data_IF_277759939555
#
_entry.id   IF_277759939555
#
_cell.length_a   1.000
_cell.length_b   1.000
_cell.length_c   1.000
_cell.angle_alpha   90.00
_cell.angle_beta   90.00
_cell.angle_gamma   90.00
#
_symmetry.space_group_name_H-M   'P 1'
#
loop_
_entity.id
_entity.type
_entity.pdbx_description
1 polymer ?
#
# COMPACT_ATOMS: atom_id res chain seq x y z
N UNK A 1 -37.08 -20.36 7.93
CA UNK A 1 -36.27 -20.48 9.19
C UNK A 1 -34.82 -21.31 9.06
N UNK A 2 -34.36 -20.29 8.65
CA UNK A 2 -32.74 -20.61 7.78
C UNK A 2 -31.72 -19.57 7.96
N UNK A 3 -31.56 -19.15 9.06
CA UNK A 3 -30.62 -18.40 10.04
C UNK A 3 -29.02 -19.05 9.72
N UNK A 4 -29.16 -20.39 10.15
CA UNK A 4 -28.10 -20.93 10.83
C UNK A 4 -26.90 -21.56 10.03
N UNK A 5 -27.29 -21.35 8.50
CA UNK A 5 -26.33 -22.48 7.54
C UNK A 5 -25.18 -20.96 6.64
N UNK A 6 -25.73 -20.21 6.51
CA UNK A 6 -24.74 -18.74 5.82
C UNK A 6 -24.24 -18.31 7.01
N UNK A 7 -24.06 -18.28 8.38
CA UNK A 7 -23.06 -17.84 9.26
C UNK A 7 -22.04 -18.98 9.07
N UNK A 8 -22.26 -20.26 9.63
CA UNK A 8 -21.35 -21.61 9.06
C UNK A 8 -20.43 -21.51 8.03
N UNK A 9 -21.25 -20.91 6.52
CA UNK A 9 -20.31 -21.12 5.08
C UNK A 9 -18.89 -20.22 5.65
N UNK A 10 -19.01 -18.57 6.27
CA UNK A 10 -18.70 -17.78 6.03
C UNK A 10 -17.44 -18.09 7.32
N UNK A 11 -17.84 -18.72 7.98
CA UNK A 11 -16.50 -19.30 9.31
C UNK A 11 -15.19 -19.87 8.72
N UNK A 12 -16.48 -20.82 7.94
CA UNK A 12 -15.59 -21.90 7.15
C UNK A 12 -14.35 -21.21 6.19
N UNK A 13 -14.74 -20.36 4.87
CA UNK A 13 -13.68 -19.20 4.68
C UNK A 13 -12.69 -19.17 4.98
N UNK A 14 -12.74 -18.32 5.97
CA UNK A 14 -11.64 -17.54 6.81
C UNK A 14 -10.87 -18.82 7.21
N UNK A 15 -11.42 -19.94 8.03
CA UNK A 15 -10.52 -20.94 8.60
C UNK A 15 -10.09 -21.55 7.64
N UNK A 16 -10.47 -21.50 6.25
CA UNK A 16 -9.81 -22.36 5.11
C UNK A 16 -8.66 -21.67 4.52
N UNK A 17 -8.66 -19.92 4.56
CA UNK A 17 -8.01 -19.05 4.13
C UNK A 17 -6.70 -19.15 5.06
N UNK A 18 -6.79 -18.98 6.50
CA UNK A 18 -5.63 -19.00 7.48
C UNK A 18 -5.02 -20.49 7.46
N UNK A 19 -5.43 -21.55 6.97
CA UNK A 19 -4.89 -22.75 6.95
C UNK A 19 -4.27 -22.93 5.25
N UNK A 20 -4.54 -22.43 4.62
CA UNK A 20 -3.79 -22.22 3.01
C UNK A 20 -2.79 -21.40 3.67
N UNK A 21 -2.65 -20.45 4.05
CA UNK A 21 -1.90 -19.41 4.50
C UNK A 21 -0.49 -19.85 5.16
N UNK A 22 -0.80 -20.56 5.99
CA UNK A 22 0.20 -21.57 7.14
C UNK A 22 0.85 -22.28 5.75
N UNK A 23 -0.12 -23.23 5.35
CA UNK A 23 0.39 -24.18 3.94
C UNK A 23 2.10 -23.47 3.38
N UNK A 24 1.39 -22.03 2.96
CA UNK A 24 1.94 -22.04 2.34
C UNK A 24 3.77 -21.28 2.62
N UNK A 25 3.42 -20.43 4.09
CA UNK A 25 4.46 -20.55 4.81
C UNK A 25 5.21 -21.49 5.15
N UNK A 26 4.96 -22.75 5.20
CA UNK A 26 5.54 -23.75 5.41
C UNK A 26 6.18 -24.20 4.21
N UNK A 27 5.84 -24.50 3.09
CA UNK A 27 6.21 -24.40 1.87
C UNK A 27 7.19 -23.67 1.51
N UNK A 28 6.92 -22.18 1.34
CA UNK A 28 7.84 -21.35 1.94
C UNK A 28 9.62 -21.98 2.30
N UNK A 29 9.55 -21.99 3.66
CA UNK A 29 10.61 -21.89 4.49
C UNK A 29 11.07 -23.89 4.25
N UNK A 30 10.20 -24.41 3.75
CA UNK A 30 10.74 -26.15 3.03
C UNK A 30 11.73 -25.85 1.76
N UNK A 31 11.32 -25.25 0.62
CA UNK A 31 11.13 -25.04 -0.29
C UNK A 31 12.34 -24.01 -0.85
N UNK A 32 12.39 -22.86 0.30
CA UNK A 32 13.22 -21.55 0.27
C UNK A 32 12.84 -20.85 -1.17
N UNK A 33 11.22 -20.94 -1.66
CA UNK A 33 10.39 -20.11 -2.61
C UNK A 33 10.35 -18.70 -2.85
N UNK A 34 10.63 -17.85 -3.35
CA UNK A 34 10.02 -17.06 -3.67
C UNK A 34 8.21 -16.67 -4.00
N UNK A 35 7.54 -16.18 -3.04
CA UNK A 35 5.99 -15.99 -3.45
C UNK A 35 5.78 -14.71 -3.86
N UNK A 36 4.74 -14.51 -4.79
CA UNK A 36 4.40 -13.12 -5.15
C UNK A 36 3.27 -13.24 -5.03
N UNK A 37 1.93 -12.84 -4.29
CA UNK A 37 0.92 -12.53 -3.49
C UNK A 37 0.26 -11.03 -4.22
N UNK A 38 -0.59 -11.50 -4.70
CA UNK A 38 -1.81 -10.81 -5.42
C UNK A 38 -2.75 -10.83 -4.80
N UNK A 39 -3.35 -9.75 -3.75
CA UNK A 39 -4.47 -9.60 -3.21
C UNK A 39 -5.20 -8.03 -2.94
N UNK A 40 -6.47 -7.85 -2.56
CA UNK A 40 -6.67 -6.48 -1.78
C UNK A 40 -6.26 -6.46 -0.90
N UNK A 41 -6.63 -7.86 0.00
CA UNK A 41 -6.85 -7.99 1.29
C UNK A 41 -5.43 -7.23 2.01
N UNK A 42 -5.76 -6.90 2.87
CA UNK A 42 -4.32 -5.92 3.46
C UNK A 42 -4.03 -6.67 4.46
N UNK A 43 -5.19 -7.36 5.79
CA UNK A 43 -4.69 -7.72 6.88
C UNK A 43 -3.67 -9.49 6.47
N UNK A 44 -4.54 -9.62 4.86
CA UNK A 44 -3.38 -10.62 4.65
C UNK A 44 -2.47 -10.47 4.51
N UNK A 45 -1.92 -9.17 4.03
CA UNK A 45 -0.60 -8.68 3.45
C UNK A 45 0.49 -8.55 4.72
N UNK A 46 -0.36 -8.11 5.64
CA UNK A 46 0.39 -7.39 6.77
C UNK A 46 0.50 -8.96 7.65
N UNK A 47 0.27 -9.92 7.07
CA UNK A 47 0.14 -11.26 7.73
C UNK A 47 1.50 -12.54 7.55
N UNK A 48 1.71 -12.17 5.95
CA UNK A 48 2.67 -13.00 5.16
C UNK A 48 4.02 -12.21 4.40
N UNK A 49 3.70 -10.69 3.98
CA UNK A 49 4.53 -10.16 3.13
C UNK A 49 5.57 -10.11 4.00
N UNK A 50 6.32 -10.05 3.35
CA UNK A 50 8.19 -9.37 3.77
C UNK A 50 8.25 -8.01 3.17
N UNK A 51 7.90 -7.52 1.73
CA UNK A 51 7.59 -6.73 1.14
C UNK A 51 6.33 -6.80 0.11
N UNK A 52 5.98 -5.15 0.48
CA UNK A 52 4.71 -4.79 -0.49
C UNK A 52 4.85 -3.75 -1.37
N UNK A 53 4.04 -4.00 -2.40
CA UNK A 53 4.09 -3.23 -3.74
C UNK A 53 2.82 -2.56 -3.97
N UNK A 54 2.31 -1.53 -3.72
CA UNK A 54 0.97 -0.94 -4.08
C UNK A 54 0.79 -0.37 -5.54
N UNK A 55 -0.61 -0.57 -5.86
CA UNK A 55 -0.69 -0.83 -7.22
C UNK A 55 -1.62 0.48 -7.73
N UNK A 56 -1.58 1.02 -8.37
CA UNK A 56 -3.07 1.82 -8.90
C UNK A 56 -2.98 2.29 -10.10
N UNK A 57 -3.87 1.64 -10.46
CA UNK A 57 -4.32 1.95 -12.32
C UNK A 57 -3.02 1.60 -12.90
N UNK A 58 -2.60 0.44 -12.58
CA UNK A 58 -1.46 -0.62 -13.37
C UNK A 58 -0.12 0.26 -13.27
N UNK A 59 0.00 1.10 -12.03
CA UNK A 59 1.37 1.94 -12.05
C UNK A 59 1.56 1.22 -10.67
N UNK A 60 2.77 1.05 -10.50
CA UNK A 60 3.16 0.91 -8.86
C UNK A 60 3.04 1.99 -8.17
N UNK A 61 2.90 2.71 -7.18
CA UNK A 61 2.84 4.04 -6.56
C UNK A 61 4.11 3.83 -5.26
N UNK A 62 3.68 2.65 -4.25
CA UNK A 62 4.80 2.30 -3.71
C UNK A 62 5.16 1.79 -3.21
N UNK A 63 6.16 1.28 -2.89
CA UNK A 63 7.42 -0.45 -2.82
C UNK A 63 8.23 -0.08 -1.18
N UNK A 64 8.05 -1.26 -0.53
CA UNK A 64 8.62 -1.22 0.46
C UNK A 64 8.81 -2.15 1.17
N UNK A 65 9.27 -2.45 2.88
CA UNK A 65 8.67 -3.26 3.51
C UNK A 65 7.72 -2.96 4.25
N UNK A 66 7.45 -4.46 4.76
CA UNK A 66 5.42 -4.30 4.78
C UNK A 66 5.37 -3.34 6.52
N UNK A 67 6.62 -3.29 7.26
CA UNK A 67 6.14 -2.45 8.45
C UNK A 67 5.86 -0.78 7.65
N UNK A 68 7.10 -0.33 6.91
CA UNK A 68 7.35 0.94 6.52
C UNK A 68 5.67 0.76 5.57
N UNK A 69 5.22 0.21 4.92
CA UNK A 69 4.31 0.58 4.13
C UNK A 69 2.92 1.11 4.75
N UNK A 70 2.95 0.19 6.16
CA UNK A 70 1.66 0.14 7.20
C UNK A 70 1.52 0.77 8.17
N UNK A 71 3.20 1.75 8.62
CA UNK A 71 3.22 2.70 9.50
C UNK A 71 3.74 3.80 9.27
N UNK A 72 4.41 3.65 7.97
CA UNK A 72 5.01 4.86 7.44
C UNK A 72 4.78 5.23 6.44
N UNK A 73 3.81 5.19 5.74
CA UNK A 73 2.88 4.76 4.11
C UNK A 73 3.27 6.75 4.06
N UNK A 74 3.96 6.87 2.34
CA UNK A 74 4.18 7.69 1.93
C UNK A 74 3.41 8.43 0.71
N UNK A 75 3.15 7.48 0.33
CA UNK A 75 2.18 7.78 -1.41
C UNK A 75 0.89 8.57 -0.54
N UNK A 76 0.13 9.19 -1.20
CA UNK A 76 -1.22 9.39 -0.20
C UNK A 76 -2.56 8.56 -1.24
N UNK A 77 -2.18 8.02 -2.31
CA UNK A 77 -3.47 6.71 -2.26
C UNK A 77 -2.73 5.75 -0.94
N UNK A 78 -1.74 5.62 -0.83
CA UNK A 78 -1.36 3.84 0.31
C UNK A 78 -1.63 4.55 1.38
N UNK A 79 -1.31 6.50 2.05
CA UNK A 79 -1.92 6.88 3.19
C UNK A 79 -4.10 7.01 3.13
N UNK A 80 -4.57 6.75 1.91
CA UNK A 80 -5.85 6.89 2.00
C UNK A 80 -6.50 5.25 2.01
N UNK A 81 -5.76 4.33 1.80
CA UNK A 81 -6.12 3.13 1.53
C UNK A 81 -6.11 2.55 3.28
N UNK A 82 -4.92 2.44 3.94
CA UNK A 82 -5.23 2.57 5.13
C UNK A 82 -5.94 3.22 5.59
N UNK A 83 -6.13 4.29 5.76
CA UNK A 83 -7.68 5.20 6.57
C UNK A 83 -8.86 4.30 6.10
N UNK A 84 -9.25 3.95 5.24
CA UNK A 84 -10.08 3.56 4.91
C UNK A 84 -10.41 1.89 4.61
N UNK A 85 -9.10 1.32 6.06
CA UNK A 85 -9.38 0.04 6.69
C UNK A 85 -9.86 -0.28 8.14
N UNK A 86 -10.81 -0.79 8.50
CA UNK A 86 -10.92 -0.87 10.45
C UNK A 86 -9.99 -1.42 10.47
N UNK A 87 -10.08 -0.13 12.04
CA UNK A 87 -8.84 -0.91 12.88
C UNK A 87 -9.96 -1.63 14.09
N UNK A 88 -8.94 -2.66 14.00
CA UNK A 88 -9.58 -3.72 15.34
C UNK A 88 -9.20 -3.50 17.01
N UNK A 89 -8.06 -2.47 16.72
CA UNK A 89 -8.00 -1.79 18.35
C UNK A 89 -8.72 -0.58 18.79
N UNK A 90 -9.30 0.35 17.80
CA UNK A 90 -9.67 1.57 17.94
C UNK A 90 -11.05 1.58 18.97
N UNK A 91 -10.83 1.68 19.94
CA UNK A 91 -12.60 1.50 20.81
C UNK A 91 -13.02 3.00 20.35
N UNK A 92 -12.70 3.76 20.00
CA UNK A 92 -13.45 4.67 19.01
C UNK A 92 -14.43 3.90 17.55
N UNK A 93 -15.08 4.23 17.43
CA UNK A 93 -15.95 4.41 16.20
C UNK A 93 -15.51 5.42 15.28
N UNK A 94 -14.15 5.38 14.87
CA UNK A 94 -13.77 6.28 13.65
C UNK A 94 -14.69 5.96 12.22
N UNK A 95 -15.23 6.53 11.74
CA UNK A 95 -15.82 6.51 10.24
C UNK A 95 -14.83 6.44 9.62
N UNK A 96 -14.75 5.01 8.95
CA UNK A 96 -13.99 5.23 7.85
C UNK A 96 -14.07 6.01 6.97
N UNK A 97 -12.55 6.56 6.66
CA UNK A 97 -13.04 7.50 5.32
C UNK A 97 -12.91 7.02 4.05
N UNK A 98 -13.61 6.95 3.14
CA UNK A 98 -13.55 6.25 1.77
C UNK A 98 -12.32 7.34 1.38
N UNK A 99 -11.79 6.81 -0.18
CA UNK A 99 -10.66 7.60 -0.87
C UNK A 99 -12.31 7.97 -1.57
N UNK A 100 -11.99 9.70 -1.40
CA UNK A 100 -13.09 10.35 -2.45
C UNK A 100 -12.62 10.19 -4.26
N UNK A 101 -13.92 10.81 -4.91
CA UNK A 101 -13.50 11.09 -5.96
C UNK A 101 -13.86 9.65 -7.25
N UNK A 102 -14.02 9.43 -8.19
CA UNK A 102 -14.14 8.24 -9.32
C UNK A 102 -12.45 7.84 -9.79
N UNK A 103 -12.26 6.30 -9.92
CA UNK A 103 -11.39 5.80 -10.48
C UNK A 103 -10.91 6.02 -10.98
N UNK A 104 -10.19 6.29 -11.99
CA UNK A 104 -9.13 6.43 -13.57
C UNK A 104 -10.01 5.86 -14.61
N UNK A 105 -10.59 6.58 -16.01
CA UNK A 105 -10.34 5.35 -16.53
C UNK A 105 -9.38 4.79 -17.28
N UNK A 106 -9.52 3.15 -17.34
CA UNK A 106 -8.46 2.56 -17.54
C UNK A 106 -8.28 2.79 -19.23
N UNK A 107 -9.18 2.81 -20.00
CA UNK A 107 -8.98 2.82 -21.66
C UNK A 107 -8.03 4.08 -21.63
N UNK A 108 -8.55 4.95 -21.10
CA UNK A 108 -7.49 6.71 -21.59
C UNK A 108 -6.70 7.26 -20.24
N UNK A 109 -5.47 5.88 -19.81
CA UNK A 109 -5.02 6.07 -18.51
C UNK A 109 -4.27 7.77 -18.94
N UNK A 110 -4.29 8.86 -17.65
CA UNK A 110 -3.77 10.15 -17.54
C UNK A 110 -1.93 9.56 -17.99
N UNK A 111 -1.50 10.75 -18.71
CA UNK A 111 0.06 11.12 -18.82
C UNK A 111 0.43 11.08 -17.42
N UNK A 112 -0.07 11.80 -16.69
CA UNK A 112 0.87 11.90 -15.51
C UNK A 112 0.18 11.02 -14.03
N UNK A 113 0.42 11.59 -12.71
CA UNK A 113 0.01 10.30 -11.75
C UNK A 113 -1.44 9.91 -11.74
N UNK A 114 -1.65 8.54 -11.82
CA UNK A 114 -3.04 8.44 -12.15
C UNK A 114 -3.52 8.51 -10.86
N UNK A 115 -3.49 8.69 -9.94
CA UNK A 115 -4.02 8.89 -8.41
C UNK A 115 -4.03 10.65 -8.62
N UNK A 116 -3.68 11.49 -9.40
CA UNK A 116 -3.75 12.95 -8.94
C UNK A 116 -4.97 13.87 -9.14
N UNK A 117 -6.41 13.52 -10.10
CA UNK A 117 -7.35 13.39 -10.04
C UNK A 117 -8.21 13.43 -8.43
N UNK A 118 -7.57 12.49 -7.66
CA UNK A 118 -8.29 12.30 -6.16
C UNK A 118 -7.47 12.42 -5.56
N UNK A 119 -6.16 13.10 -5.37
CA UNK A 119 -5.48 13.39 -4.64
C UNK A 119 -5.68 14.86 -3.93
N UNK A 120 -5.71 14.96 -2.79
CA UNK A 120 -5.77 16.12 -1.99
C UNK A 120 -4.76 17.30 -2.07
N UNK A 121 -3.56 16.74 -2.86
CA UNK A 121 -2.59 17.18 -2.74
C UNK A 121 -1.56 17.33 -3.99
N UNK A 122 -2.64 17.11 -4.79
CA UNK A 122 -2.33 17.07 -6.51
C UNK A 122 -1.77 18.38 -6.63
N UNK A 123 -0.78 18.63 -7.55
CA UNK A 123 0.26 19.80 -8.18
C UNK A 123 -0.23 19.69 -9.65
N UNK A 124 -0.18 20.76 -10.37
CA UNK A 124 0.03 21.07 -11.76
C UNK A 124 0.79 20.01 -12.82
N UNK A 125 1.82 19.39 -12.06
CA UNK A 125 2.55 18.85 -12.47
C UNK A 125 2.23 16.93 -12.44
N UNK A 126 1.63 17.14 -11.78
CA UNK A 126 0.94 15.59 -11.12
C UNK A 126 -0.18 15.42 -12.36
N UNK A 127 -0.37 15.97 -13.08
CA UNK A 127 -1.68 15.90 -14.09
C UNK A 127 -0.85 16.04 -16.05
N UNK A 128 0.46 16.73 -15.54
CA UNK A 128 1.26 15.96 -17.12
C UNK A 128 2.35 15.57 -16.81
N UNK A 129 2.56 14.99 -15.72
CA UNK A 129 3.86 13.89 -15.64
C UNK A 129 3.89 12.84 -14.59
N UNK A 130 3.84 11.64 -14.98
CA UNK A 130 4.62 10.71 -13.95
C UNK A 130 5.29 11.28 -13.26
N UNK A 131 5.48 11.15 -11.68
CA UNK A 131 6.75 11.52 -10.95
C UNK A 131 7.97 10.10 -11.05
N UNK A 132 8.87 10.15 -10.69
CA UNK A 132 9.66 9.33 -10.83
C UNK A 132 9.66 8.95 -9.30
N UNK A 133 10.32 7.42 -8.93
CA UNK A 133 10.65 6.40 -7.89
C UNK A 133 11.52 7.48 -7.27
N UNK A 134 11.22 8.03 -6.01
CA UNK A 134 12.09 8.49 -5.04
C UNK A 134 12.51 7.36 -3.64
N UNK A 135 13.74 7.28 -3.27
CA UNK A 135 13.77 6.57 -2.40
C UNK A 135 13.85 7.31 -0.72
N UNK A 136 12.56 6.61 0.18
CA UNK A 136 12.60 7.46 1.21
C UNK A 136 12.81 6.62 2.11
N UNK A 137 13.53 5.79 2.79
CA UNK A 137 14.30 4.61 3.30
C UNK A 137 14.87 3.72 3.13
N UNK A 138 15.35 2.49 3.43
CA UNK A 138 16.40 1.56 3.09
C UNK A 138 14.79 0.96 2.80
N UNK A 139 15.01 0.48 1.34
CA UNK A 139 14.39 -0.27 0.41
C UNK A 139 12.69 0.35 0.56
N UNK A 140 12.57 1.76 0.64
CA UNK A 140 10.90 2.11 0.62
C UNK A 140 10.98 3.28 -0.14
N UNK A 141 10.37 3.29 -1.48
CA UNK A 141 10.50 4.36 -2.57
C UNK A 141 9.08 4.59 -2.87
N UNK A 142 8.65 5.74 -3.39
CA UNK A 142 7.82 6.20 -3.51
C UNK A 142 7.45 6.86 -4.95
N UNK A 143 6.42 7.07 -5.53
CA UNK A 143 7.00 7.50 -6.72
C UNK A 143 5.42 8.57 -6.95
N UNK A 144 5.92 10.24 -6.44
CA UNK A 144 5.07 10.96 -5.60
C UNK A 144 5.82 12.41 -6.12
N UNK A 145 4.97 13.12 -6.76
CA UNK A 145 5.95 14.47 -6.80
C UNK A 145 5.86 15.64 -5.54
N UNK A 146 5.46 14.92 -4.72
CA UNK A 146 5.49 15.35 -2.97
C UNK A 146 6.80 15.19 -2.03
N UNK A 147 7.28 13.61 -2.56
CA UNK A 147 8.56 12.86 -2.23
C UNK A 147 9.72 13.89 -3.19
N UNK A 148 9.76 13.66 -4.23
CA UNK A 148 10.51 14.47 -5.00
C UNK A 148 10.71 16.01 -4.63
N UNK A 149 10.09 17.00 -4.51
CA UNK A 149 9.68 18.17 -3.77
C UNK A 149 10.70 17.94 -2.25
N UNK A 150 10.46 16.91 -1.47
CA UNK A 150 11.14 17.01 0.29
C UNK A 150 12.29 17.15 -0.48
N UNK A 151 12.70 15.74 -1.38
CA UNK A 151 13.83 15.53 -1.50
C UNK A 151 15.15 16.62 -2.04
N UNK A 152 14.44 17.11 -2.56
CA UNK A 152 15.05 18.47 -3.65
C UNK A 152 15.10 19.38 -2.43
N UNK A 153 14.23 19.49 -1.13
CA UNK A 153 14.46 20.47 -0.13
C UNK A 153 15.57 20.49 0.91
N UNK A 154 15.94 18.82 1.06
CA UNK A 154 16.83 18.50 2.09
C UNK A 154 18.05 18.52 1.62
N UNK A 155 18.12 18.05 -0.18
CA UNK A 155 19.41 18.61 -0.97
C UNK A 155 20.07 19.86 -0.96
N UNK A 156 18.75 20.96 -0.52
CA UNK A 156 19.20 22.26 -0.93
C UNK A 156 19.29 22.77 0.60
N UNK A 157 18.90 22.11 1.50
CA UNK A 157 19.50 23.04 3.37
C UNK A 157 20.50 22.16 3.45
N UNK A 158 21.63 21.12 3.06
CA UNK A 158 22.88 20.35 3.43
C UNK A 158 22.40 19.52 4.58
N UNK A 159 21.57 18.97 4.95
CA UNK A 159 20.95 18.34 5.90
C UNK A 159 21.06 16.59 5.83
N UNK A 160 21.92 16.10 4.82
CA UNK A 160 22.44 15.02 4.10
C UNK A 160 23.85 14.36 5.65
N UNK A 161 22.65 14.01 6.39
CA UNK A 161 23.73 13.39 7.35
C UNK A 161 23.67 11.55 7.01
N UNK A 162 24.62 11.49 6.36
CA UNK A 162 24.90 9.91 6.19
C UNK A 162 25.77 9.52 7.53
N UNK A 163 24.66 8.35 7.74
CA UNK A 163 24.93 7.44 8.86
C UNK A 163 25.96 6.42 8.04
N UNK A 164 26.89 6.46 8.19
CA UNK A 164 27.52 5.65 7.96
C UNK A 164 27.96 4.86 9.47
N UNK A 165 27.31 3.52 9.36
CA UNK A 165 27.64 2.68 10.21
C UNK A 165 28.21 1.34 9.68
N UNK A 166 29.91 1.57 10.16
CA UNK A 166 30.48 0.64 10.44
C UNK A 166 30.07 -0.77 11.01
#
# INVERSE_FOLDING_TARGET
RLVGSEMCIRDRDVTIQAQILELMKDLQKKTHMGIIFITHNLGVVAEICDKVCVMYAGKMVEQGPVDDIFYNPSHPYTVGLLRSMPRVDAESHERLIPIEGTPVDMLNPPEGCPFAPRCEHAMKICLKKMPPYVEIGKDHRSACWLRVQDQLEREKTGTGEVESHE
#
